data_IF_545928767713
#
_entry.id   IF_545928767713
#
_cell.length_a   1.000
_cell.length_b   1.000
_cell.length_c   1.000
_cell.angle_alpha   90.00
_cell.angle_beta   90.00
_cell.angle_gamma   90.00
#
_symmetry.space_group_name_H-M   'P 1'
#
loop_
_entity.id
_entity.type
_entity.pdbx_description
1 polymer ?
#
# COMPACT_ATOMS: atom_id res chain seq x y z
N UNK A 1 -36.18 10.68 18.83
CA UNK A 1 -35.17 10.51 17.97
C UNK A 1 -33.92 10.55 18.38
N UNK A 2 -33.55 9.68 18.15
CA UNK A 2 -31.42 8.92 18.71
C UNK A 2 -31.08 9.57 17.39
N UNK A 3 -30.69 10.66 17.28
CA UNK A 3 -29.05 11.16 16.89
C UNK A 3 -28.68 10.00 16.41
N UNK A 4 -28.51 9.34 14.87
CA UNK A 4 -27.43 8.18 14.14
C UNK A 4 -26.30 9.21 14.64
N UNK A 5 -25.48 9.40 15.39
CA UNK A 5 -24.12 9.61 15.89
C UNK A 5 -23.22 8.95 14.37
N UNK A 6 -22.99 10.36 13.82
CA UNK A 6 -22.44 9.96 12.32
C UNK A 6 -20.96 8.99 12.86
N UNK A 7 -20.78 7.47 12.20
CA UNK A 7 -19.65 6.57 12.46
C UNK A 7 -18.24 7.47 12.77
N UNK A 8 -17.44 7.46 13.87
CA UNK A 8 -16.20 8.13 13.87
C UNK A 8 -15.25 7.80 12.63
N UNK A 9 -15.24 8.76 12.00
CA UNK A 9 -14.46 9.40 10.64
C UNK A 9 -12.99 8.83 11.08
N UNK A 10 -12.35 7.62 10.93
CA UNK A 10 -11.19 7.15 10.84
C UNK A 10 -9.87 8.50 10.67
N UNK A 11 -9.37 8.60 12.07
CA UNK A 11 -8.44 9.05 11.99
C UNK A 11 -6.49 8.35 11.66
N UNK A 12 -5.52 9.69 11.31
CA UNK A 12 -4.71 8.96 11.21
C UNK A 12 -3.75 9.83 12.26
N UNK A 13 -2.77 9.24 12.85
CA UNK A 13 -2.01 9.50 13.66
C UNK A 13 -0.55 9.07 13.53
N UNK A 14 0.46 10.14 13.75
CA UNK A 14 2.07 10.28 13.37
C UNK A 14 2.76 10.37 14.33
N UNK A 15 3.40 8.84 14.99
CA UNK A 15 4.34 9.62 15.75
C UNK A 15 5.98 8.81 15.63
N UNK A 16 6.95 9.05 15.96
CA UNK A 16 8.37 8.83 15.99
C UNK A 16 8.68 8.28 17.30
N UNK A 17 9.09 7.09 16.70
CA UNK A 17 9.50 5.93 18.00
C UNK A 17 11.08 5.63 17.87
N UNK A 18 11.68 6.60 17.24
CA UNK A 18 13.36 6.95 16.87
C UNK A 18 13.95 7.17 18.19
N UNK A 19 14.94 7.61 18.44
CA UNK A 19 16.07 7.62 19.30
C UNK A 19 17.54 8.35 19.07
N UNK A 20 16.99 9.81 18.68
CA UNK A 20 16.47 10.60 18.64
C UNK A 20 15.05 11.01 18.26
N UNK A 21 14.30 10.96 18.71
CA UNK A 21 12.70 11.55 17.50
C UNK A 21 13.27 12.79 16.90
N UNK A 22 12.56 12.55 15.58
CA UNK A 22 12.81 13.74 14.54
C UNK A 22 11.58 14.49 14.05
N UNK A 23 10.72 15.45 15.40
CA UNK A 23 9.72 16.07 15.29
C UNK A 23 9.03 17.03 13.85
N UNK A 24 10.52 17.18 13.11
CA UNK A 24 10.12 18.00 11.81
C UNK A 24 9.76 17.11 10.75
N UNK A 25 10.15 15.34 11.38
CA UNK A 25 9.38 14.28 9.92
C UNK A 25 8.30 13.85 10.66
N UNK A 26 8.29 14.07 11.41
CA UNK A 26 6.36 13.63 12.42
C UNK A 26 5.23 14.82 11.36
N UNK A 27 6.00 16.08 11.57
CA UNK A 27 5.16 17.45 10.74
C UNK A 27 5.14 17.27 9.69
N UNK A 28 6.48 17.04 8.59
CA UNK A 28 6.04 16.88 7.74
C UNK A 28 5.16 15.49 7.11
N UNK A 29 5.51 14.14 7.51
CA UNK A 29 4.92 13.16 7.30
C UNK A 29 3.24 13.46 7.38
N UNK A 30 2.66 13.85 8.21
CA UNK A 30 1.29 14.19 8.91
C UNK A 30 0.44 15.15 7.68
N UNK A 31 1.27 16.25 7.15
CA UNK A 31 1.00 17.08 6.31
C UNK A 31 0.68 16.13 4.79
N UNK A 32 2.02 15.44 4.75
CA UNK A 32 1.77 14.56 3.64
C UNK A 32 0.51 13.88 3.67
N UNK A 33 0.19 13.09 4.59
CA UNK A 33 -0.69 11.97 4.72
C UNK A 33 -2.15 12.40 4.62
N UNK A 34 -2.12 13.92 5.06
CA UNK A 34 -3.27 14.79 4.72
C UNK A 34 -3.75 15.36 3.22
N UNK A 35 -2.52 16.02 2.55
CA UNK A 35 -2.32 16.39 1.24
C UNK A 35 -2.58 14.69 0.23
N UNK A 36 -2.26 14.13 0.57
CA UNK A 36 -2.61 12.75 -0.54
C UNK A 36 -3.97 11.81 -0.10
N UNK A 37 -4.41 12.59 1.07
CA UNK A 37 -6.10 11.73 1.11
C UNK A 37 -6.29 10.97 1.48
N UNK A 38 -4.97 9.89 2.70
CA UNK A 38 -4.64 8.55 2.99
C UNK A 38 -5.81 8.16 3.35
N UNK A 39 -6.78 8.88 4.57
CA UNK A 39 -7.62 8.44 5.08
C UNK A 39 -9.16 8.57 4.13
N UNK A 40 -9.73 9.51 3.16
CA UNK A 40 -10.37 9.08 2.37
C UNK A 40 -9.89 8.02 1.37
N UNK A 41 -8.46 7.59 0.42
CA UNK A 41 -8.26 6.55 -0.05
C UNK A 41 -8.99 5.47 0.24
N UNK A 42 -8.14 5.23 1.58
CA UNK A 42 -8.19 4.23 2.96
C UNK A 42 -9.71 4.08 3.23
N UNK A 43 -10.94 4.46 3.22
CA UNK A 43 -12.04 4.24 2.90
C UNK A 43 -12.78 3.78 1.19
N UNK A 44 -11.94 4.55 0.72
CA UNK A 44 -12.59 4.34 -0.78
C UNK A 44 -11.99 2.51 -0.91
N UNK A 45 -10.75 2.45 -0.65
CA UNK A 45 -10.35 0.98 -1.27
C UNK A 45 -11.25 -0.18 -0.01
N UNK A 46 -11.47 0.12 1.59
CA UNK A 46 -12.49 -0.45 1.96
C UNK A 46 -13.52 -0.89 1.19
N UNK A 47 -14.56 0.27 0.86
CA UNK A 47 -15.54 -0.07 -0.13
C UNK A 47 -15.47 -1.01 -1.58
N UNK A 48 -14.00 -0.65 -1.61
CA UNK A 48 -13.64 -1.53 -3.16
C UNK A 48 -13.87 -3.17 -2.32
N UNK A 49 -12.77 -3.31 -1.44
CA UNK A 49 -12.73 -4.73 -1.45
C UNK A 49 -13.87 -5.49 -0.62
N UNK A 50 -15.54 -4.56 -0.07
CA UNK A 50 -16.17 -5.37 0.18
C UNK A 50 -16.61 -6.39 1.25
N UNK A 51 -16.96 -7.09 0.18
CA UNK A 51 -17.15 -8.57 1.33
C UNK A 51 -15.90 -9.40 1.26
N UNK A 52 -14.46 -8.85 0.97
CA UNK A 52 -13.19 -9.41 1.31
C UNK A 52 -12.42 -8.68 2.12
N UNK A 53 -12.61 -7.44 3.04
CA UNK A 53 -12.76 -6.68 3.42
C UNK A 53 -12.69 -7.61 4.90
N UNK A 54 -11.38 -7.26 5.79
CA UNK A 54 -11.58 -7.45 7.10
C UNK A 54 -12.27 -6.53 7.88
N UNK A 55 -13.33 -7.35 8.76
CA UNK A 55 -14.09 -6.76 9.87
C UNK A 55 -14.11 -5.81 11.17
N UNK A 56 -12.57 -6.42 11.58
CA UNK A 56 -11.83 -5.30 12.12
C UNK A 56 -11.44 -4.60 12.51
N UNK A 57 -10.62 -4.11 11.07
CA UNK A 57 -10.47 -3.08 10.29
C UNK A 57 -11.12 -1.96 10.00
N UNK A 58 -12.33 -1.83 10.47
CA UNK A 58 -13.32 -0.92 9.56
C UNK A 58 -13.65 0.54 10.56
N UNK A 59 -12.99 0.46 11.82
CA UNK A 59 -13.66 1.16 12.81
C UNK A 59 -12.39 1.99 13.84
N UNK A 60 -11.23 1.19 13.30
CA UNK A 60 -10.11 2.11 14.32
C UNK A 60 -9.46 3.26 13.50
N UNK A 61 -8.97 4.37 14.98
CA UNK A 61 -7.82 5.18 14.03
C UNK A 61 -6.22 3.80 13.47
N UNK A 62 -5.73 4.87 12.58
CA UNK A 62 -4.74 4.31 12.45
C UNK A 62 -3.50 4.89 12.81
N UNK A 63 -2.60 4.26 13.16
CA UNK A 63 -1.22 5.01 14.19
C UNK A 63 0.06 4.62 13.01
N UNK A 64 0.69 5.27 12.41
CA UNK A 64 1.49 5.29 12.17
C UNK A 64 2.89 5.74 12.84
N UNK A 65 3.51 4.73 12.91
CA UNK A 65 5.14 4.78 13.75
C UNK A 65 6.24 4.94 12.53
N UNK A 66 7.18 5.69 13.21
CA UNK A 66 8.21 5.87 12.05
C UNK A 66 9.33 5.09 13.34
N UNK A 67 10.25 4.51 12.02
CA UNK A 67 10.72 3.71 12.73
C UNK A 67 12.54 3.91 11.65
N UNK A 68 13.52 3.67 12.54
CA UNK A 68 14.98 3.50 11.68
C UNK A 68 14.90 2.35 10.59
N UNK A 69 15.14 2.65 9.15
CA UNK A 69 15.04 1.50 8.24
C UNK A 69 15.48 2.13 7.00
N UNK A 70 14.91 1.18 6.03
CA UNK A 70 14.55 1.99 4.79
C UNK A 70 14.02 2.04 4.19
N UNK A 71 13.85 3.53 3.08
CA UNK A 71 12.89 4.19 2.88
C UNK A 71 11.80 3.73 1.84
N UNK A 72 10.61 3.38 2.00
CA UNK A 72 9.75 2.56 1.32
C UNK A 72 9.22 1.20 2.27
N UNK A 73 10.21 0.50 2.69
CA UNK A 73 8.96 -0.21 3.41
C UNK A 73 8.70 0.25 4.47
N UNK A 74 7.72 -0.88 4.93
CA UNK A 74 6.95 -1.05 6.40
C UNK A 74 6.36 -2.10 6.45
N UNK A 75 5.87 -2.05 7.65
CA UNK A 75 4.79 -3.05 8.12
C UNK A 75 3.97 -2.82 9.39
N UNK A 76 2.49 -3.65 8.79
CA UNK A 76 1.42 -3.52 9.75
C UNK A 76 0.55 -4.47 10.67
N UNK A 77 0.18 -4.05 11.62
CA UNK A 77 -0.45 -4.90 12.84
C UNK A 77 -1.54 -4.54 12.86
N UNK A 78 -2.37 -5.41 12.63
CA UNK A 78 -3.85 -4.77 13.46
C UNK A 78 -3.99 -5.81 15.40
N UNK A 79 -4.32 -5.07 15.54
CA UNK A 79 -4.57 -5.31 17.24
C UNK A 79 -5.91 -4.92 17.51
N UNK A 80 -6.31 -5.03 19.24
CA UNK A 80 -7.46 -4.48 19.76
C UNK A 80 -7.51 -3.12 20.07
N UNK A 81 -6.45 -2.47 19.75
CA UNK A 81 -6.25 -0.55 20.10
C UNK A 81 -6.53 -0.02 18.60
N UNK A 82 -6.19 -0.85 17.28
CA UNK A 82 -5.86 -0.16 15.78
C UNK A 82 -5.57 -0.98 15.11
N UNK A 83 -5.06 -0.24 14.19
CA UNK A 83 -3.80 -0.74 12.90
C UNK A 83 -2.73 0.12 13.41
N UNK A 84 -1.89 -0.38 13.70
CA UNK A 84 -0.50 0.24 13.76
C UNK A 84 0.33 0.17 12.60
N UNK A 85 0.70 1.34 11.87
CA UNK A 85 1.61 1.03 10.69
C UNK A 85 2.93 1.43 10.83
N UNK A 86 3.56 0.57 10.96
CA UNK A 86 5.37 0.73 11.20
C UNK A 86 5.67 1.34 9.69
N UNK A 87 6.74 2.07 9.48
CA UNK A 87 7.59 3.02 7.97
C UNK A 87 8.28 3.24 8.93
N UNK A 88 9.59 2.47 7.72
CA UNK A 88 11.09 2.24 8.13
C UNK A 88 11.71 3.39 7.55
N UNK A 89 12.01 4.39 8.08
CA UNK A 89 12.98 5.40 7.26
C UNK A 89 14.39 6.30 8.31
N UNK A 90 15.33 6.50 7.42
CA UNK A 90 16.21 6.98 7.71
C UNK A 90 16.82 8.23 8.83
N UNK A 91 15.32 8.42 8.70
CA UNK A 91 15.63 10.31 9.26
C UNK A 91 15.40 11.15 8.58
N UNK A 92 14.96 12.15 8.33
CA UNK A 92 14.17 13.59 7.67
C UNK A 92 15.29 13.62 6.68
N UNK A 93 16.67 14.70 7.30
CA UNK A 93 17.71 14.90 6.67
C UNK A 93 18.58 13.59 6.02
N UNK A 94 18.70 12.61 6.64
CA UNK A 94 19.41 11.79 5.71
C UNK A 94 18.76 11.16 4.66
N UNK A 95 17.49 10.92 4.70
CA UNK A 95 16.50 10.31 3.41
C UNK A 95 16.21 11.37 2.82
N UNK A 96 16.33 12.82 2.87
CA UNK A 96 16.73 13.99 1.74
C UNK A 96 18.08 13.87 1.20
N UNK A 97 19.07 13.51 1.82
CA UNK A 97 20.77 13.58 1.62
C UNK A 97 20.72 12.20 0.54
N UNK A 98 19.87 11.24 0.68
CA UNK A 98 19.58 10.24 -0.08
C UNK A 98 19.09 10.53 -1.69
N UNK A 99 17.82 11.25 -1.13
CA UNK A 99 17.18 11.28 -2.44
C UNK A 99 18.47 11.91 -3.33
N UNK A 100 18.53 12.90 -2.81
CA UNK A 100 19.83 13.77 -3.83
C UNK A 100 21.24 13.19 -4.13
N UNK A 101 21.68 12.52 -3.80
CA UNK A 101 22.87 11.96 -3.30
C UNK A 101 22.55 10.88 -4.66
N UNK A 102 21.73 9.52 -4.55
CA UNK A 102 21.62 8.28 -4.93
C UNK A 102 20.59 8.23 -6.06
N UNK A 103 19.69 8.83 -5.70
CA UNK A 103 18.03 8.22 -5.93
C UNK A 103 17.32 8.12 -7.76
N UNK A 104 18.29 10.09 -8.07
CA UNK A 104 17.89 10.79 -9.07
C UNK A 104 18.81 11.16 -9.73
N UNK A 105 20.04 11.03 -9.50
CA UNK A 105 20.95 11.00 -10.55
C UNK A 105 21.71 9.85 -11.74
N UNK A 106 20.84 8.89 -11.14
CA UNK A 106 20.94 7.42 -11.64
C UNK A 106 19.56 8.02 -13.18
N UNK A 107 18.66 8.77 -12.97
CA UNK A 107 17.52 8.90 -14.02
C UNK A 107 18.04 10.19 -14.12
N UNK A 108 19.18 11.18 -14.39
CA UNK A 108 19.72 12.35 -14.63
C UNK A 108 18.81 13.58 -14.66
N UNK A 109 18.10 13.09 -13.54
CA UNK A 109 17.08 14.01 -12.82
C UNK A 109 17.61 15.05 -11.34
N UNK A 110 18.20 15.96 -11.49
CA UNK A 110 18.11 16.85 -11.25
C UNK A 110 17.10 17.76 -10.30
N UNK A 111 17.06 17.89 -8.33
CA UNK A 111 16.22 17.94 -7.62
C UNK A 111 16.61 19.19 -6.56
N UNK A 112 16.02 19.76 -6.09
CA UNK A 112 15.98 21.13 -5.36
C UNK A 112 15.89 19.90 -3.62
N UNK A 113 16.63 20.66 -2.79
CA UNK A 113 15.95 20.37 -1.31
C UNK A 113 14.80 19.83 -0.70
N UNK A 114 13.68 21.22 -1.45
CA UNK A 114 12.44 21.28 -1.43
C UNK A 114 12.42 19.76 -2.07
N UNK A 115 12.32 19.55 -3.37
CA UNK A 115 11.79 18.63 -3.81
C UNK A 115 12.15 17.32 -3.62
N UNK A 116 13.42 17.13 -2.68
CA UNK A 116 13.97 15.79 -2.81
C UNK A 116 12.77 15.36 -0.92
N UNK A 117 12.52 16.54 -0.31
CA UNK A 117 11.75 16.36 0.77
C UNK A 117 10.07 16.20 0.58
N UNK A 118 9.62 16.87 -0.26
CA UNK A 118 8.88 16.18 -1.22
C UNK A 118 8.40 15.10 -1.60
N UNK A 119 9.12 14.59 -2.09
CA UNK A 119 10.06 13.08 -2.72
C UNK A 119 9.84 12.02 -1.46
N UNK A 120 10.25 12.15 -0.59
CA UNK A 120 10.43 11.56 0.61
C UNK A 120 9.28 11.33 1.33
N UNK A 121 8.44 12.34 2.02
CA UNK A 121 7.41 12.42 2.06
C UNK A 121 6.38 11.65 1.31
N UNK A 122 5.84 11.70 0.65
CA UNK A 122 5.45 11.25 -0.60
C UNK A 122 5.69 10.03 -0.71
N UNK A 123 7.16 9.49 -0.54
CA UNK A 123 6.97 7.81 -0.14
C UNK A 123 6.78 7.36 0.81
N UNK A 124 6.90 8.12 2.11
CA UNK A 124 6.57 7.73 3.32
C UNK A 124 4.63 7.51 3.60
N UNK A 125 3.39 8.45 2.98
CA UNK A 125 2.89 8.00 2.57
C UNK A 125 2.18 7.27 1.81
N UNK A 126 2.67 7.01 0.81
CA UNK A 126 2.60 5.66 -0.13
C UNK A 126 2.90 4.86 0.76
N UNK A 127 3.92 4.51 1.48
CA UNK A 127 4.08 3.19 2.38
C UNK A 127 3.41 3.35 3.50
N UNK A 128 2.42 4.02 3.70
CA UNK A 128 1.40 4.13 4.93
C UNK A 128 0.42 3.53 4.34
N UNK A 129 -0.31 3.73 3.35
CA UNK A 129 -1.00 3.69 2.22
C UNK A 129 -0.89 1.74 2.13
N UNK A 130 0.28 1.89 1.39
CA UNK A 130 0.16 0.53 0.66
C UNK A 130 0.30 -0.64 2.31
N UNK A 131 1.16 -0.38 3.37
CA UNK A 131 0.63 -1.24 4.61
C UNK A 131 -0.70 -1.11 5.19
N UNK A 132 -1.39 -0.50 5.06
CA UNK A 132 -2.92 -0.01 5.57
C UNK A 132 -3.79 -1.39 4.55
N UNK A 133 -3.15 -1.10 3.27
CA UNK A 133 -4.40 -2.03 2.39
C UNK A 133 -4.09 -3.32 2.90
N UNK A 134 -2.96 -3.84 3.14
CA UNK A 134 -2.67 -5.11 3.27
C UNK A 134 -3.85 -6.05 4.87
N UNK A 135 -3.99 -4.89 5.88
CA UNK A 135 -4.64 -5.12 6.72
C UNK A 135 -6.51 -4.63 6.43
N UNK A 136 -6.37 -4.25 5.16
CA UNK A 136 -7.74 -4.12 5.03
C UNK A 136 -8.23 -5.20 4.51
N UNK A 137 -7.58 -5.68 3.44
CA UNK A 137 -7.69 -6.86 2.60
C UNK A 137 -7.45 -8.40 3.80
N UNK A 138 -8.58 -9.28 3.99
CA UNK A 138 -8.67 -10.36 4.53
C UNK A 138 -8.00 -11.41 3.98
N UNK A 139 -6.47 -11.88 3.68
CA UNK A 139 -5.85 -11.81 2.77
C UNK A 139 -5.36 -13.58 3.85
N UNK A 140 -6.07 -13.82 4.85
CA UNK A 140 -5.14 -14.25 6.03
C UNK A 140 -5.59 -16.29 5.33
N UNK A 141 -4.83 -16.89 6.10
CA UNK A 141 -5.53 -18.73 5.69
C UNK A 141 -6.79 -18.39 6.07
N UNK A 142 -7.49 -19.37 5.93
CA UNK A 142 -9.22 -19.59 5.74
C UNK A 142 -9.88 -18.34 5.69
N UNK A 143 -9.75 -17.27 5.34
CA UNK A 143 -10.30 -16.29 5.12
C UNK A 143 -10.82 -16.54 4.22
N UNK A 144 -12.24 -15.51 3.55
CA UNK A 144 -13.24 -15.97 2.54
C UNK A 144 -12.43 -15.69 1.35
N UNK A 145 -11.39 -14.55 1.20
CA UNK A 145 -10.11 -14.57 -0.09
C UNK A 145 -9.35 -15.97 -0.16
N UNK A 146 -8.57 -15.82 0.55
CA UNK A 146 -7.95 -17.51 0.76
C UNK A 146 -8.67 -18.62 0.44
N UNK A 147 -10.09 -18.88 0.74
CA UNK A 147 -11.25 -19.95 -0.03
C UNK A 147 -11.14 -19.86 -0.95
N UNK A 148 -11.78 -18.55 -1.70
CA UNK A 148 -12.02 -18.09 -2.50
C UNK A 148 -11.18 -19.07 -3.86
N UNK A 149 -9.64 -18.27 -3.95
CA UNK A 149 -8.88 -18.84 -4.60
C UNK A 149 -8.35 -20.30 -4.30
N UNK A 150 -8.12 -21.19 -3.37
CA UNK A 150 -8.33 -22.09 -3.19
C UNK A 150 -9.38 -23.12 -3.99
N UNK A 151 -10.97 -22.81 -4.02
CA UNK A 151 -12.26 -23.28 -4.61
C UNK A 151 -11.56 -22.93 -6.38
N UNK A 152 -10.54 -22.62 -6.71
CA UNK A 152 -10.03 -22.43 -7.90
C UNK A 152 -9.26 -22.55 -8.58
N UNK A 153 -8.77 -23.81 -7.70
CA UNK A 153 -7.45 -24.68 -8.08
C UNK A 153 -6.29 -23.79 -8.06
N UNK A 154 -6.35 -23.21 -7.01
CA UNK A 154 -5.02 -22.92 -6.48
C UNK A 154 -4.59 -23.71 -5.27
N UNK A 155 -3.38 -24.13 -5.11
CA UNK A 155 -3.11 -24.83 -4.10
C UNK A 155 -2.97 -24.15 -2.85
N UNK A 156 -2.38 -23.17 -3.03
CA UNK A 156 -2.69 -21.60 -1.70
C UNK A 156 -1.83 -22.31 -0.49
N UNK A 157 -0.63 -23.46 -0.47
CA UNK A 157 0.34 -23.77 0.54
C UNK A 157 0.81 -22.21 1.28
N UNK A 158 1.07 -22.52 2.25
CA UNK A 158 1.19 -21.46 3.31
C UNK A 158 0.97 -19.92 2.98
N UNK A 159 0.07 -19.59 2.33
CA UNK A 159 -0.77 -18.57 1.81
C UNK A 159 0.26 -18.07 0.68
N UNK A 160 0.69 -18.88 0.17
CA UNK A 160 1.16 -17.75 -1.19
C UNK A 160 1.02 -17.19 -2.03
N UNK A 161 -0.32 -17.99 -2.27
CA UNK A 161 -1.34 -17.67 -3.91
C UNK A 161 -1.79 -16.55 -3.55
N UNK A 162 -2.58 -16.70 -2.26
CA UNK A 162 -3.23 -15.37 -1.46
C UNK A 162 -2.75 -14.05 -1.07
N UNK A 163 -1.53 -14.44 -0.46
CA UNK A 163 -0.27 -13.50 -0.63
C UNK A 163 0.21 -12.77 -1.63
N UNK A 164 0.31 -13.31 -2.60
CA UNK A 164 0.58 -12.89 -3.70
C UNK A 164 -0.10 -11.80 -4.41
N UNK A 165 -1.44 -12.37 -4.63
CA UNK A 165 -2.51 -11.69 -4.91
C UNK A 165 -2.77 -10.40 -4.47
N UNK A 166 -2.54 -10.52 -3.18
CA UNK A 166 -3.16 -9.36 -2.04
C UNK A 166 -2.11 -8.20 -2.29
N UNK A 167 -0.88 -8.90 -2.43
CA UNK A 167 0.32 -8.07 -3.07
C UNK A 167 0.08 -7.45 -4.37
N UNK A 168 -0.95 -8.02 -5.36
CA UNK A 168 -1.22 -7.80 -6.82
C UNK A 168 -2.47 -6.60 -6.24
N UNK A 169 -2.79 -7.04 -5.93
CA UNK A 169 -4.28 -6.44 -5.39
C UNK A 169 -3.55 -4.62 -4.92
N UNK A 170 -3.01 -4.94 -4.17
CA UNK A 170 -2.44 -3.64 -3.28
C UNK A 170 -1.37 -2.76 -3.96
N UNK A 171 -0.62 -3.07 -5.21
CA UNK A 171 0.37 -2.49 -6.09
C UNK A 171 -0.66 -1.87 -7.36
N UNK A 172 -1.90 -2.20 -7.59
CA UNK A 172 -2.59 -1.67 -8.42
C UNK A 172 -3.81 -0.73 -7.70
N UNK A 173 -4.03 -1.05 -6.20
CA UNK A 173 -4.40 0.18 -5.76
C UNK A 173 -3.49 1.16 -5.44
N UNK A 174 -2.42 0.87 -5.23
CA UNK A 174 -1.14 2.20 -5.51
C UNK A 174 -0.74 2.85 -6.53
N UNK A 175 -1.39 2.18 -7.67
CA UNK A 175 -0.78 2.74 -8.99
C UNK A 175 -2.30 3.64 -9.22
N UNK A 176 -3.38 3.61 -8.39
CA UNK A 176 -4.47 4.50 -8.57
C UNK A 176 -4.36 5.50 -8.05
N UNK A 177 -4.24 5.29 -6.64
CA UNK A 177 -4.24 6.54 -5.82
C UNK A 177 -2.37 6.97 -5.47
N UNK A 178 -1.21 6.38 -6.12
CA UNK A 178 -0.03 7.08 -5.95
C UNK A 178 0.18 8.85 -6.18
N UNK A 179 0.71 9.24 -5.15
CA UNK A 179 1.43 10.87 -5.35
C UNK A 179 1.82 11.05 -7.08
N UNK A 180 1.59 11.41 -7.16
CA UNK A 180 2.35 13.16 -8.29
C UNK A 180 3.45 13.76 -7.81
N UNK A 181 4.55 13.66 -7.93
CA UNK A 181 5.75 14.64 -7.45
C UNK A 181 6.57 15.14 -8.32
N UNK A 182 7.06 16.59 -9.06
CA UNK A 182 7.78 16.73 -9.47
C UNK A 182 9.28 16.89 -8.96
N UNK A 183 10.12 16.67 -10.02
CA UNK A 183 9.75 16.63 -11.11
C UNK A 183 9.90 14.84 -11.54
N UNK A 184 9.83 14.01 -10.65
CA UNK A 184 9.64 12.11 -11.09
C UNK A 184 8.32 11.98 -11.52
N UNK A 185 7.09 12.72 -11.74
CA UNK A 185 5.91 12.48 -11.77
C UNK A 185 5.84 11.50 -10.75
N UNK A 186 4.84 10.28 -11.56
CA UNK A 186 4.09 9.50 -10.08
C UNK A 186 5.29 8.76 -9.75
N UNK A 187 5.13 8.77 -8.21
CA UNK A 187 6.01 7.60 -7.20
C UNK A 187 5.41 6.30 -7.60
N UNK A 188 4.48 5.52 -8.55
CA UNK A 188 3.50 4.47 -8.65
C UNK A 188 4.31 3.44 -8.67
N UNK A 189 4.36 2.26 -8.12
CA UNK A 189 5.04 0.97 -8.04
C UNK A 189 5.70 0.81 -9.67
N UNK A 190 6.82 0.53 -9.53
CA UNK A 190 7.58 0.46 -10.79
C UNK A 190 8.44 -0.79 -10.76
N UNK A 191 8.33 -1.49 -11.76
CA UNK A 191 9.22 -2.93 -11.75
C UNK A 191 10.86 -2.12 -11.97
N UNK A 192 11.95 -2.25 -11.17
CA UNK A 192 13.44 -2.48 -11.70
C UNK A 192 14.23 -3.50 -11.83
N UNK A 193 15.36 -3.01 -12.50
CA UNK A 193 16.16 -4.30 -12.43
C UNK A 193 17.06 -4.98 -11.70
N UNK A 194 16.87 -4.05 -10.11
CA UNK A 194 17.26 -4.71 -9.14
C UNK A 194 15.99 -5.72 -7.80
N UNK A 195 15.00 -5.93 -8.20
CA UNK A 195 13.69 -6.58 -7.50
C UNK A 195 13.92 -8.02 -7.82
N UNK A 196 13.67 -8.45 -6.89
CA UNK A 196 13.83 -9.92 -6.87
C UNK A 196 12.73 -10.32 -7.99
N UNK A 197 12.91 -11.49 -8.54
CA UNK A 197 11.91 -12.48 -9.04
C UNK A 197 10.38 -12.81 -8.30
N UNK A 198 9.77 -12.75 -6.62
CA UNK A 198 8.99 -12.56 -6.23
C UNK A 198 8.26 -11.07 -6.43
N UNK A 199 8.81 -9.90 -6.25
CA UNK A 199 8.83 -8.55 -6.41
C UNK A 199 8.64 -8.23 -7.56
N UNK A 200 9.46 -8.74 -8.46
CA UNK A 200 8.78 -8.47 -10.25
C UNK A 200 7.41 -9.21 -10.07
N UNK A 201 7.33 -10.43 -9.90
CA UNK A 201 5.68 -11.15 -10.01
C UNK A 201 4.49 -9.91 -9.26
N UNK A 202 4.93 -9.66 -8.23
CA UNK A 202 3.86 -8.99 -7.27
C UNK A 202 3.45 -7.36 -7.95
N UNK A 203 4.70 -6.90 -8.72
CA UNK A 203 4.58 -5.58 -9.28
C UNK A 203 4.10 -5.70 -10.74
N UNK A 204 3.92 -7.17 -11.44
CA UNK A 204 3.18 -7.40 -12.50
C UNK A 204 1.90 -7.88 -12.75
N UNK A 205 1.68 -8.44 -11.73
CA UNK A 205 0.14 -9.05 -11.19
C UNK A 205 -0.57 -7.92 -10.79
N UNK A 206 0.13 -6.26 -10.31
CA UNK A 206 -0.65 -4.85 -10.37
C UNK A 206 -0.84 -4.46 -11.07
N UNK A 207 0.20 -4.62 -12.03
CA UNK A 207 0.09 -3.87 -13.33
C UNK A 207 -0.90 -4.22 -14.32
N UNK A 208 -1.16 -5.81 -14.29
CA UNK A 208 -1.88 -6.48 -15.09
C UNK A 208 -3.62 -5.90 -14.84
N UNK A 209 -3.88 -5.75 -13.28
CA UNK A 209 -5.18 -5.38 -12.43
C UNK A 209 -5.24 -3.95 -12.30
N UNK A 210 -4.77 -3.22 -12.63
CA UNK A 210 -4.26 -1.57 -12.66
C UNK A 210 -5.46 -1.01 -13.03
N UNK A 211 -5.52 -1.18 -14.86
CA UNK A 211 -7.05 -0.91 -15.51
C UNK A 211 -8.25 -1.36 -15.02
N UNK A 212 -8.44 -2.48 -14.67
CA UNK A 212 -9.69 -3.32 -13.83
C UNK A 212 -10.47 -2.59 -12.59
N UNK A 213 -9.37 -2.17 -11.90
CA UNK A 213 -9.33 -1.80 -10.61
C UNK A 213 -9.78 0.05 -10.75
N UNK A 214 -9.62 0.87 -11.17
CA UNK A 214 -9.46 1.75 -12.17
C UNK A 214 -10.85 1.92 -12.40
N UNK A 215 -11.26 1.05 -13.03
CA UNK A 215 -13.05 0.83 -13.92
C UNK A 215 -13.82 0.93 -12.11
N UNK A 216 -13.06 0.05 -11.61
CA UNK A 216 -14.20 -0.53 -10.46
C UNK A 216 -14.27 1.10 -9.62
N UNK A 217 -12.61 1.42 -9.24
CA UNK A 217 -13.38 2.37 -8.11
C UNK A 217 -14.08 3.47 -8.99
N UNK A 218 -13.94 3.80 -10.03
CA UNK A 218 -14.21 4.66 -10.69
C UNK A 218 -16.11 4.35 -11.11
N UNK A 219 -16.71 3.76 -10.72
CA UNK A 219 -18.03 2.87 -10.97
C UNK A 219 -18.45 2.51 -9.68
N UNK A 220 -17.78 2.71 -8.73
CA UNK A 220 -18.60 2.34 -6.65
C UNK A 220 -18.28 1.26 -7.32
N UNK A 221 -17.79 0.24 -7.81
CA UNK A 221 -18.23 -1.52 -7.57
C UNK A 221 -17.03 -1.95 -6.79
N UNK A 222 -17.60 -2.97 -6.08
CA UNK A 222 -16.57 -3.50 -5.12
C UNK A 222 -15.89 -4.68 -5.74
N UNK A 223 -15.24 -5.61 -5.34
CA UNK A 223 -14.46 -6.59 -5.41
C UNK A 223 -15.47 -7.95 -5.25
N UNK A 224 -16.29 -8.12 -7.18
CA UNK A 224 -17.77 -9.06 -7.09
C UNK A 224 -16.97 -10.24 -7.73
N UNK A 225 -17.78 -11.25 -7.93
CA UNK A 225 -17.32 -12.38 -8.60
C UNK A 225 -16.38 -12.01 -10.06
N UNK A 226 -17.22 -11.48 -11.00
CA UNK A 226 -16.05 -10.86 -12.07
C UNK A 226 -14.91 -10.62 -12.03
N UNK A 227 -14.51 -9.70 -11.18
CA UNK A 227 -13.45 -8.77 -10.84
C UNK A 227 -12.57 -10.04 -10.38
N UNK A 228 -12.84 -10.87 -9.20
CA UNK A 228 -11.97 -12.16 -8.65
C UNK A 228 -11.73 -13.13 -9.89
N UNK A 229 -12.51 -13.38 -10.76
CA UNK A 229 -12.41 -14.24 -12.30
C UNK A 229 -11.23 -13.48 -12.94
N UNK A 230 -11.20 -12.25 -12.73
CA UNK A 230 -9.79 -11.41 -14.41
C UNK A 230 -8.56 -11.76 -13.11
N UNK A 231 -8.82 -11.44 -11.75
CA UNK A 231 -7.76 -11.52 -10.61
C UNK A 231 -7.37 -12.81 -10.91
N UNK A 232 -8.02 -13.91 -10.87
CA UNK A 232 -7.27 -15.66 -11.09
C UNK A 232 -6.52 -15.66 -12.38
N UNK A 233 -7.00 -15.09 -13.20
CA UNK A 233 -6.71 -15.12 -14.77
C UNK A 233 -5.04 -14.22 -14.70
N UNK A 234 -4.88 -12.95 -14.26
CA UNK A 234 -3.99 -12.93 -13.79
C UNK A 234 -2.92 -13.18 -12.88
N UNK A 235 -3.35 -13.93 -11.92
CA UNK A 235 -2.77 -14.82 -10.84
C UNK A 235 -1.84 -15.56 -11.89
N UNK A 236 -2.55 -16.83 -12.36
CA UNK A 236 -2.27 -17.71 -13.08
C UNK A 236 -1.24 -17.58 -14.39
N UNK A 237 -1.35 -16.18 -14.77
CA UNK A 237 -0.66 -15.86 -15.73
C UNK A 237 1.24 -15.24 -15.78
N UNK A 238 0.89 -14.91 -13.98
CA UNK A 238 2.12 -14.35 -13.68
C UNK A 238 2.97 -15.38 -13.01
N UNK A 239 2.70 -16.62 -12.71
CA UNK A 239 2.98 -17.65 -12.22
C UNK A 239 3.92 -18.40 -13.06
N UNK A 240 2.81 -18.89 -14.50
CA UNK A 240 3.69 -19.74 -15.11
C UNK A 240 4.86 -18.70 -15.91
N UNK A 241 4.49 -17.12 -15.94
CA UNK A 241 5.13 -16.54 -17.21
C UNK A 241 6.79 -16.22 -16.14
N UNK A 242 6.65 -16.16 -14.70
CA UNK A 242 7.98 -15.77 -13.84
C UNK A 242 8.68 -17.21 -13.31
N UNK A 243 7.89 -18.62 -13.81
CA UNK A 243 8.53 -19.76 -13.49
C UNK A 243 8.21 -19.36 -11.38
N UNK A 244 7.22 -19.11 -10.98
CA UNK A 244 7.33 -18.98 -9.77
C UNK A 244 7.05 -20.44 -9.60
N UNK A 245 7.55 -21.46 -8.41
CA UNK A 245 6.90 -22.83 -8.03
C UNK A 245 6.57 -22.32 -6.44
N UNK A 246 5.33 -21.98 -6.42
CA UNK A 246 4.95 -21.68 -4.82
C UNK A 246 4.29 -22.76 -4.15
#
# INVERSE_FOLDING_TARGET
MTTLDDPPEMQIRVEDKREPADVDEVFYTSKELEKEKVVENLCKIKNFLGSYSSQTATSKDISVNLKNGKLGSGECVEDESGIEVTVYTPGLKAGIDEILSKSLSEMNISVSKKQARDIFCAVQASTALHESTHVLLDSKPHSKFARYIESHGFENKENADAGLLDEGITYALMAEFAPVVEPIGSISPKINSWDSKLEVARKTLGKSLEGVIHECIGSGWSMNEEFMEKALVALRNVQTNNSLNL
#
